data_IF_254437782590
#
_entry.id   IF_254437782590
#
_cell.length_a   1.000
_cell.length_b   1.000
_cell.length_c   1.000
_cell.angle_alpha   90.00
_cell.angle_beta   90.00
_cell.angle_gamma   90.00
#
_symmetry.space_group_name_H-M   'P 1'
#
loop_
_entity.id
_entity.type
_entity.pdbx_description
1 polymer ?
#
# COMPACT_ATOMS: atom_id res chain seq x y z
N UNK A 1 19.58 3.92 -8.33
CA UNK A 1 20.33 2.56 -8.07
C UNK A 1 21.15 2.68 -7.38
N UNK A 2 21.50 1.39 -6.68
CA UNK A 2 22.93 0.85 -5.88
C UNK A 2 23.77 -0.63 -6.12
N UNK A 3 24.65 -0.53 -5.91
CA UNK A 3 24.97 -1.98 -6.04
C UNK A 3 25.24 -2.58 -4.36
N UNK A 4 25.60 -2.02 -3.53
CA UNK A 4 25.65 -2.41 -2.22
C UNK A 4 24.72 -2.29 -0.94
N UNK A 5 23.65 -0.95 -1.59
CA UNK A 5 22.76 -0.61 -0.85
C UNK A 5 23.18 0.47 0.87
N UNK A 6 24.28 1.03 0.06
CA UNK A 6 24.59 1.92 0.97
C UNK A 6 25.44 3.04 0.15
N UNK A 7 25.91 2.95 -1.08
CA UNK A 7 25.73 4.22 -1.85
C UNK A 7 25.28 4.46 -2.98
N UNK A 8 24.07 5.62 -3.08
CA UNK A 8 23.51 5.51 -4.06
C UNK A 8 23.31 6.65 -5.07
N UNK A 9 23.30 5.97 -6.40
CA UNK A 9 23.01 6.94 -7.68
C UNK A 9 21.81 7.42 -7.64
N UNK A 10 21.30 8.77 -7.68
CA UNK A 10 20.30 9.10 -8.47
C UNK A 10 19.75 8.98 -9.94
N UNK A 11 18.40 8.81 -10.12
CA UNK A 11 18.58 7.88 -11.93
C UNK A 11 17.26 9.47 -12.74
N UNK A 12 16.93 9.69 -11.50
CA UNK A 12 16.07 10.96 -11.96
C UNK A 12 14.46 10.44 -11.57
N UNK A 13 13.76 11.08 -11.94
CA UNK A 13 12.10 10.75 -11.46
C UNK A 13 11.66 9.52 -12.17
N UNK A 14 10.97 8.43 -11.66
CA UNK A 14 10.76 7.07 -12.41
C UNK A 14 9.18 7.16 -12.96
N UNK A 15 8.37 7.99 -11.88
CA UNK A 15 6.99 8.03 -11.64
C UNK A 15 6.55 9.27 -11.50
N UNK A 16 5.31 9.92 -12.17
CA UNK A 16 4.93 11.17 -12.35
C UNK A 16 3.39 11.30 -12.51
N UNK A 17 2.40 11.63 -12.23
CA UNK A 17 1.40 11.72 -12.80
C UNK A 17 0.62 11.98 -13.69
N UNK A 18 0.39 11.33 -14.78
CA UNK A 18 0.11 11.49 -16.52
C UNK A 18 -1.55 10.88 -16.59
N UNK A 19 -2.07 10.47 -15.56
CA UNK A 19 -3.45 9.77 -15.92
C UNK A 19 -4.74 11.00 -14.97
N UNK A 20 -5.79 10.43 -15.48
CA UNK A 20 -7.03 11.03 -14.71
C UNK A 20 -7.05 10.92 -13.28
N UNK A 21 -6.61 9.21 -12.90
CA UNK A 21 -6.66 8.56 -11.30
C UNK A 21 -5.50 9.10 -10.74
N UNK A 22 -4.44 9.02 -11.13
CA UNK A 22 -3.13 9.68 -10.76
C UNK A 22 -3.19 11.07 -10.62
N UNK A 23 -3.39 12.03 -10.93
CA UNK A 23 -3.34 13.48 -11.40
C UNK A 23 -2.65 13.94 -10.35
N UNK A 24 -3.23 14.13 -8.85
CA UNK A 24 -3.09 14.86 -7.91
C UNK A 24 -2.24 13.55 -6.91
N UNK A 25 -1.37 12.70 -7.34
CA UNK A 25 -0.17 11.67 -6.40
C UNK A 25 -0.11 10.22 -7.05
N UNK A 26 0.78 10.23 -6.98
CA UNK A 26 1.72 8.58 -7.13
C UNK A 26 2.32 8.35 -5.86
N UNK A 27 1.45 7.76 -4.68
CA UNK A 27 1.75 7.50 -3.66
C UNK A 27 2.52 5.99 -3.49
N UNK A 28 2.65 5.97 -2.08
CA UNK A 28 3.58 4.63 -1.98
C UNK A 28 2.66 3.25 -2.51
N UNK A 29 4.01 2.34 -2.65
CA UNK A 29 3.74 0.57 -3.12
C UNK A 29 4.53 -0.17 -2.93
N UNK A 30 4.67 -0.61 -4.09
CA UNK A 30 5.84 -2.30 -4.00
C UNK A 30 6.24 -2.57 -5.37
N UNK A 31 7.51 -2.69 -5.37
CA UNK A 31 8.11 -3.14 -6.88
C UNK A 31 8.45 -4.55 -6.36
N UNK A 32 7.67 -5.15 -7.52
CA UNK A 32 7.96 -6.43 -7.96
C UNK A 32 8.70 -7.14 -9.36
N UNK A 33 9.96 -7.81 -9.06
CA UNK A 33 10.57 -8.04 -9.98
C UNK A 33 10.17 -9.56 -10.39
N UNK A 34 9.58 -9.86 -11.62
CA UNK A 34 9.56 -10.94 -12.36
C UNK A 34 10.12 -11.16 -13.82
N UNK A 35 10.58 -12.35 -13.95
CA UNK A 35 10.79 -12.42 -15.75
C UNK A 35 11.72 -11.45 -16.44
N UNK A 36 12.98 -10.82 -15.28
CA UNK A 36 13.58 -9.59 -15.74
C UNK A 36 12.88 -8.46 -15.82
N UNK A 37 11.86 -8.46 -15.75
CA UNK A 37 11.10 -7.00 -15.62
C UNK A 37 10.61 -6.28 -14.22
N UNK A 38 10.91 -5.51 -14.12
CA UNK A 38 10.08 -4.76 -12.83
C UNK A 38 8.72 -3.73 -12.84
N UNK A 39 8.01 -4.65 -11.87
CA UNK A 39 6.40 -4.29 -11.60
C UNK A 39 6.29 -3.31 -10.31
N UNK A 40 5.81 -2.15 -11.00
CA UNK A 40 5.73 -1.39 -9.82
C UNK A 40 3.95 -0.96 -9.85
N UNK A 41 3.55 -1.67 -8.10
CA UNK A 41 2.66 -0.84 -7.79
C UNK A 41 2.38 0.04 -7.26
N UNK A 42 1.56 1.31 -7.15
CA UNK A 42 1.11 2.10 -6.53
C UNK A 42 0.05 2.61 -6.06
N UNK A 43 -0.57 3.63 -4.90
CA UNK A 43 -1.55 4.45 -4.79
C UNK A 43 -1.67 5.48 -5.52
N UNK A 44 -2.40 5.23 -6.43
CA UNK A 44 -3.26 6.55 -7.63
C UNK A 44 -3.99 7.87 -7.01
N UNK A 45 -3.25 8.70 -6.51
CA UNK A 45 -4.33 9.92 -5.84
C UNK A 45 -5.06 10.79 -6.47
N UNK A 46 -6.36 10.78 -6.95
CA UNK A 46 -7.32 12.01 -7.21
C UNK A 46 -8.21 12.92 -6.07
N UNK A 47 -7.65 14.01 -5.90
CA UNK A 47 -8.77 15.02 -5.23
C UNK A 47 -9.78 15.25 -5.77
N UNK A 48 -11.20 15.08 -5.09
CA UNK A 48 -12.30 15.30 -5.37
C UNK A 48 -12.83 16.90 -4.76
N UNK A 49 -11.95 17.60 -4.58
CA UNK A 49 -12.44 18.92 -3.78
C UNK A 49 -10.91 19.56 -4.09
N UNK A 50 -10.15 19.86 -4.88
CA UNK A 50 -9.06 20.63 -4.60
C UNK A 50 -8.89 22.00 -4.40
N UNK A 51 -7.85 22.09 -3.94
CA UNK A 51 -8.08 23.96 -3.56
C UNK A 51 -7.43 24.90 -4.72
N UNK A 52 -8.57 25.48 -5.00
CA UNK A 52 -8.34 26.31 -5.98
C UNK A 52 -6.91 27.36 -5.92
N UNK A 53 -6.59 27.88 -4.82
CA UNK A 53 -5.56 28.40 -4.77
C UNK A 53 -3.96 27.51 -4.55
N UNK A 54 -4.32 26.34 -4.17
CA UNK A 54 -3.05 25.19 -3.71
C UNK A 54 -3.41 24.25 -4.52
N UNK A 55 -2.63 23.80 -6.21
CA UNK A 55 -2.63 22.68 -6.22
C UNK A 55 -2.67 21.18 -5.20
N UNK A 56 -1.73 21.24 -4.66
CA UNK A 56 -1.07 20.70 -3.44
C UNK A 56 -2.19 20.16 -2.33
N UNK A 57 -2.78 21.01 -2.25
CA UNK A 57 -4.32 20.91 -0.94
C UNK A 57 -5.26 20.56 -1.31
N UNK A 58 -6.12 19.28 -0.67
CA UNK A 58 -7.48 19.48 -1.03
C UNK A 58 -8.24 19.78 0.17
N UNK A 59 -9.55 20.18 -0.20
CA UNK A 59 -10.28 20.96 0.95
C UNK A 59 -11.44 19.42 1.58
N UNK A 60 -11.77 19.83 3.10
CA UNK A 60 -12.77 18.69 3.47
C UNK A 60 -11.72 17.08 3.39
N UNK A 61 -11.02 16.45 3.21
CA UNK A 61 -9.97 15.27 2.88
C UNK A 61 -10.61 15.16 2.30
N UNK A 62 -10.96 15.34 0.82
CA UNK A 62 -11.98 14.63 -0.27
C UNK A 62 -11.30 14.27 -1.12
N UNK A 63 -10.16 12.99 -0.67
CA UNK A 63 -9.39 12.22 -1.94
C UNK A 63 -10.05 10.81 -2.02
N UNK A 64 -9.73 10.07 -2.88
CA UNK A 64 -9.76 9.27 -3.45
C UNK A 64 -8.71 8.57 -4.31
N UNK A 65 -8.43 6.98 -3.85
CA UNK A 65 -7.21 6.41 -4.19
C UNK A 65 -8.03 5.41 -5.16
N UNK A 66 -6.69 4.89 -6.07
CA UNK A 66 -7.07 3.51 -6.79
C UNK A 66 -5.45 2.87 -6.93
N UNK A 67 -5.71 1.65 -7.07
CA UNK A 67 -4.48 1.13 -7.27
C UNK A 67 -3.96 0.90 -9.29
N UNK A 68 -2.57 1.44 -9.03
CA UNK A 68 -2.54 1.22 -10.41
C UNK A 68 -0.94 0.94 -10.43
N UNK A 69 -0.27 -0.13 -12.13
CA UNK A 69 0.90 -0.82 -12.04
C UNK A 69 1.36 0.13 -13.62
N UNK A 70 2.39 0.25 -13.03
CA UNK A 70 3.72 0.34 -14.65
C UNK A 70 4.41 -0.91 -14.84
N UNK A 71 5.01 -1.10 -15.75
CA UNK A 71 6.34 -2.51 -15.95
C UNK A 71 7.25 -1.59 -16.76
N UNK A 72 8.29 -2.07 -16.61
CA UNK A 72 9.77 -1.43 -16.77
C UNK A 72 10.43 -2.45 -17.50
N UNK A 73 10.67 -3.04 -18.74
CA UNK A 73 11.51 -3.94 -19.20
C UNK A 73 13.00 -4.15 -18.63
N UNK A 74 13.52 -2.70 -18.20
CA UNK A 74 15.10 -3.07 -17.66
C UNK A 74 15.18 -2.59 -16.14
N UNK A 75 14.10 -2.14 -15.45
CA UNK A 75 14.25 -1.41 -14.41
C UNK A 75 14.14 -0.20 -13.91
N UNK A 76 14.59 0.55 -15.12
CA UNK A 76 15.42 1.97 -15.23
C UNK A 76 14.76 2.91 -15.81
N UNK A 77 13.54 2.56 -17.45
CA UNK A 77 12.94 3.06 -18.42
C UNK A 77 11.14 3.07 -18.00
N UNK A 78 11.04 3.82 -17.50
CA UNK A 78 9.32 4.06 -17.56
C UNK A 78 8.34 4.94 -18.37
N UNK A 79 8.03 4.55 -18.77
CA UNK A 79 6.29 5.26 -19.88
C UNK A 79 5.61 5.41 -19.04
N UNK A 80 5.51 6.45 -18.78
CA UNK A 80 4.53 6.65 -17.52
C UNK A 80 3.44 6.78 -18.45
N UNK A 81 3.21 6.96 -19.94
CA UNK A 81 2.00 6.83 -20.86
C UNK A 81 1.23 4.70 -20.63
N UNK A 82 1.92 4.40 -20.29
CA UNK A 82 1.94 3.07 -20.32
C UNK A 82 0.92 2.41 -18.88
N UNK A 83 0.87 3.31 -18.14
CA UNK A 83 0.13 2.85 -16.41
C UNK A 83 -1.07 2.18 -16.35
N UNK A 84 -1.49 1.05 -16.35
CA UNK A 84 -2.57 0.52 -15.66
C UNK A 84 -3.45 0.85 -14.66
N UNK A 85 -4.43 1.41 -14.30
CA UNK A 85 -5.58 1.10 -12.80
C UNK A 85 -5.51 -0.35 -13.03
N UNK A 86 -5.38 -1.20 -12.06
CA UNK A 86 -5.43 -2.36 -11.72
C UNK A 86 -6.88 -2.65 -10.65
N UNK A 87 -6.82 -1.64 -9.84
CA UNK A 87 -7.95 -1.73 -8.55
C UNK A 87 -8.30 -0.50 -8.76
N UNK A 88 -9.93 -0.40 -9.15
CA UNK A 88 -10.51 0.83 -9.41
C UNK A 88 -10.64 1.31 -7.49
N UNK A 89 -10.83 2.55 -7.27
CA UNK A 89 -11.70 3.32 -6.25
C UNK A 89 -12.71 2.15 -5.97
N UNK A 90 -12.88 1.44 -4.26
CA UNK A 90 -13.94 0.55 -4.05
C UNK A 90 -14.40 1.89 -2.62
N UNK A 91 -15.95 1.67 -3.00
CA UNK A 91 -16.89 2.32 -2.41
C UNK A 91 -17.78 1.35 -1.07
N UNK A 92 -17.69 0.14 -1.01
CA UNK A 92 -18.37 -0.58 -0.18
C UNK A 92 -17.00 -1.23 0.51
N UNK A 93 -17.89 -0.63 1.99
CA UNK A 93 -16.86 -0.75 3.16
C UNK A 93 -16.65 -2.01 3.64
N UNK A 94 -17.08 -3.10 3.06
CA UNK A 94 -17.11 -4.26 3.70
C UNK A 94 -15.46 -4.93 3.11
N UNK A 95 -15.47 -4.56 2.05
CA UNK A 95 -14.00 -5.29 1.48
C UNK A 95 -13.07 -4.11 0.59
N UNK A 96 -13.26 -2.59 1.21
CA UNK A 96 -12.73 -1.70 0.79
C UNK A 96 -13.35 -0.48 0.86
N UNK A 97 -12.12 0.88 0.76
CA UNK A 97 -12.68 2.31 1.03
C UNK A 97 -11.90 2.61 0.07
N UNK A 98 -12.52 4.37 0.21
CA UNK A 98 -12.20 5.27 -0.90
C UNK A 98 -10.52 5.97 -1.27
N UNK A 99 -10.28 5.67 0.22
CA UNK A 99 -8.88 6.06 1.22
C UNK A 99 -7.58 4.58 0.94
N UNK A 100 -8.14 3.39 0.70
CA UNK A 100 -7.15 2.47 0.66
C UNK A 100 -5.93 2.67 0.22
N UNK A 101 -4.91 2.37 0.73
CA UNK A 101 -3.83 2.77 -0.50
C UNK A 101 -2.31 1.88 0.39
N UNK A 102 -0.98 2.15 -0.26
CA UNK A 102 0.29 1.73 0.01
C UNK A 102 0.16 0.14 -0.51
N UNK A 103 -0.17 -0.33 -1.63
CA UNK A 103 0.06 -1.82 -1.47
C UNK A 103 1.27 -2.14 -1.78
N UNK A 104 1.36 -3.47 -0.91
CA UNK A 104 2.08 -4.29 -0.81
C UNK A 104 1.89 -5.30 -1.43
N UNK A 105 2.36 -5.55 -2.45
CA UNK A 105 2.37 -7.00 -3.65
C UNK A 105 3.58 -8.01 -3.52
N UNK A 106 3.11 -8.88 -3.49
CA UNK A 106 4.06 -10.44 -3.72
C UNK A 106 3.22 -11.28 -4.20
N UNK A 107 4.24 -12.11 -4.96
CA UNK A 107 3.70 -13.42 -5.34
C UNK A 107 4.36 -14.78 -4.79
N UNK A 108 3.48 -15.90 -4.80
CA UNK A 108 3.38 -17.27 -4.22
C UNK A 108 3.27 -18.11 -4.99
N UNK A 109 3.47 -18.80 -6.11
CA UNK A 109 3.44 -19.87 -6.64
C UNK A 109 2.39 -18.90 -7.61
N UNK A 110 1.44 -20.18 -7.89
CA UNK A 110 0.66 -18.69 -9.45
C UNK A 110 0.25 -17.96 -9.12
N UNK A 111 -0.61 -17.39 -7.52
CA UNK A 111 -0.48 -16.65 -7.00
C UNK A 111 0.26 -15.37 -6.85
N UNK A 112 -1.01 -14.28 -7.11
CA UNK A 112 -0.75 -12.90 -6.44
C UNK A 112 -1.55 -12.18 -5.66
N UNK A 113 -0.71 -11.91 -4.41
CA UNK A 113 -1.43 -10.82 -3.02
C UNK A 113 -1.16 -9.74 -3.02
N UNK A 114 -1.93 -9.02 -2.58
CA UNK A 114 -1.85 -7.59 -2.45
C UNK A 114 -2.60 -7.17 -1.17
N UNK A 115 -2.05 -6.36 0.25
CA UNK A 115 -1.81 -6.19 0.96
C UNK A 115 -2.09 -4.80 0.86
N UNK A 116 -3.02 -4.09 1.62
CA UNK A 116 -3.52 -2.46 1.63
C UNK A 116 -3.67 -1.84 3.06
N UNK A 117 -3.21 -0.86 3.25
CA UNK A 117 -3.75 -0.36 4.98
C UNK A 117 -5.22 0.80 4.40
N UNK A 118 -5.54 0.58 5.13
CA UNK A 118 -7.16 0.78 5.26
C UNK A 118 -7.65 1.49 6.83
N UNK A 119 -8.74 2.32 7.00
CA UNK A 119 -9.85 2.57 7.89
C UNK A 119 -10.54 1.82 8.02
N UNK A 120 -11.46 1.75 9.14
CA UNK A 120 -12.94 0.90 9.46
C UNK A 120 -13.51 1.30 10.57
N UNK A 121 -14.63 2.20 10.39
CA UNK A 121 -14.82 2.63 11.81
C UNK A 121 -14.26 3.50 12.63
N UNK A 122 -13.25 4.14 12.11
CA UNK A 122 -11.83 4.92 12.87
C UNK A 122 -11.09 4.19 13.61
N UNK A 123 -10.99 2.68 13.17
CA UNK A 123 -9.95 1.78 13.29
C UNK A 123 -8.80 1.31 12.07
N UNK A 124 -7.83 0.87 12.82
CA UNK A 124 -7.01 0.23 11.42
C UNK A 124 -7.25 -0.68 11.01
N UNK A 125 -7.35 -0.93 9.75
CA UNK A 125 -7.39 -1.98 9.23
C UNK A 125 -6.21 -2.32 7.52
N UNK A 126 -6.52 -3.47 7.59
CA UNK A 126 -5.81 -4.63 6.64
C UNK A 126 -6.85 -5.06 5.81
N UNK A 127 -6.60 -4.73 4.45
CA UNK A 127 -7.15 -5.57 3.11
C UNK A 127 -5.97 -6.66 2.66
N UNK A 128 -6.65 -8.09 1.72
CA UNK A 128 -6.45 -8.59 1.37
C UNK A 128 -7.11 -8.60 -0.08
N UNK A 129 -6.22 -8.24 -0.97
CA UNK A 129 -6.84 -9.57 -2.89
C UNK A 129 -6.20 -10.03 -3.59
N UNK A 130 -6.48 -10.75 -4.03
CA UNK A 130 -5.82 -12.24 -5.13
C UNK A 130 -5.76 -11.48 -6.62
N UNK A 131 -4.91 -12.25 -7.29
CA UNK A 131 -5.16 -12.19 -8.49
C UNK A 131 -4.35 -13.44 -9.28
N UNK A 132 -4.50 -14.19 -10.76
CA UNK A 132 -3.95 -15.09 -10.91
C UNK A 132 -2.74 -14.12 -12.28
N UNK A 133 -3.02 -12.76 -12.83
CA UNK A 133 -2.26 -12.29 -13.32
C UNK A 133 -1.30 -10.67 -13.21
N UNK A 134 -1.54 -10.36 -11.52
CA UNK A 134 -1.51 -9.46 -11.07
C UNK A 134 -2.17 -8.10 -11.62
N UNK A 135 -2.78 -8.18 -12.66
CA UNK A 135 -3.52 -7.39 -13.09
C UNK A 135 -5.22 -6.95 -13.18
N UNK A 136 -5.70 -8.49 -12.72
CA UNK A 136 -7.23 -8.35 -12.43
C UNK A 136 -7.25 -8.98 -10.74
N UNK A 137 -8.00 -8.09 -9.91
CA UNK A 137 -7.96 -8.34 -8.77
C UNK A 137 -9.54 -8.85 -7.72
N UNK A 138 -9.16 -9.77 -6.86
CA UNK A 138 -10.37 -10.19 -6.35
C UNK A 138 -10.29 -10.08 -4.99
N UNK A 139 -11.37 -9.19 -3.68
CA UNK A 139 -10.90 -9.34 -2.31
C UNK A 139 -10.92 -10.64 -2.26
N UNK A 140 -10.52 -10.66 -1.19
CA UNK A 140 -10.17 -12.15 -0.43
C UNK A 140 -10.57 -12.26 1.22
N UNK A 141 -9.70 -11.13 1.89
CA UNK A 141 -9.79 -11.24 3.30
C UNK A 141 -9.69 -9.53 3.66
N UNK A 142 -9.98 -9.66 4.91
CA UNK A 142 -9.49 -8.21 6.10
C UNK A 142 -8.92 -8.86 7.28
N UNK A 143 -8.28 -7.97 8.01
CA UNK A 143 -7.95 -8.18 9.40
C UNK A 143 -8.11 -6.38 9.58
N UNK A 144 -8.57 -6.18 11.17
CA UNK A 144 -9.10 -5.26 11.66
C UNK A 144 -8.63 -5.49 13.51
N UNK A 145 -7.54 -5.17 13.53
CA UNK A 145 -6.77 -5.48 14.56
C UNK A 145 -6.57 -4.26 16.04
N UNK A 146 -7.28 -4.39 16.88
CA UNK A 146 -7.90 -3.57 17.87
C UNK A 146 -7.00 -2.54 18.14
N UNK A 147 -5.89 -2.90 18.54
CA UNK A 147 -4.68 -1.95 18.61
C UNK A 147 -3.39 -1.08 18.13
N UNK A 148 -3.98 -1.13 16.63
CA UNK A 148 -2.98 -0.63 15.60
C UNK A 148 -4.20 0.58 14.53
N UNK A 149 -4.55 1.84 15.90
CA UNK A 149 -4.20 3.00 15.91
C UNK A 149 -6.06 3.44 14.76
N UNK A 150 -5.73 4.05 14.25
CA UNK A 150 -7.12 5.17 13.47
C UNK A 150 -6.86 4.24 12.00
N UNK A 151 -6.08 4.12 11.27
CA UNK A 151 -5.74 3.67 10.19
C UNK A 151 -4.30 3.01 10.20
N UNK A 152 -3.79 2.29 9.25
CA UNK A 152 -2.76 1.53 8.95
C UNK A 152 -1.90 2.21 7.64
N UNK A 153 -0.66 2.49 7.74
CA UNK A 153 -0.37 3.27 6.25
C UNK A 153 0.93 2.15 6.07
N UNK A 154 1.50 2.08 4.75
CA UNK A 154 2.47 0.95 4.35
C UNK A 154 2.77 -0.20 5.38
N UNK A 155 1.74 -0.47 5.04
CA UNK A 155 1.44 -2.59 5.40
C UNK A 155 2.66 -3.23 4.81
N UNK A 156 3.57 -3.71 5.72
CA UNK A 156 4.22 -5.15 4.93
C UNK A 156 4.26 -6.06 5.38
N UNK A 157 4.26 -7.26 4.69
CA UNK A 157 3.90 -8.65 5.05
C UNK A 157 5.43 -9.67 4.86
N UNK A 158 5.81 -10.38 5.41
CA UNK A 158 6.93 -11.41 5.05
C UNK A 158 7.53 -12.64 5.71
N UNK A 159 7.68 -13.52 5.20
CA UNK A 159 8.04 -14.30 6.07
C UNK A 159 9.73 -14.41 5.70
N UNK A 160 10.44 -14.72 7.51
CA UNK A 160 11.33 -15.03 7.62
C UNK A 160 11.45 -15.85 8.99
N UNK A 161 12.67 -17.10 8.31
CA UNK A 161 12.68 -18.14 9.30
C UNK A 161 11.36 -19.16 9.54
N UNK A 162 10.57 -19.39 9.05
CA UNK A 162 8.97 -19.87 9.36
C UNK A 162 8.21 -18.85 9.75
N UNK A 163 8.47 -17.76 10.21
CA UNK A 163 7.67 -16.81 10.91
C UNK A 163 6.89 -16.02 9.68
N UNK A 164 5.86 -15.38 9.86
CA UNK A 164 5.32 -14.33 9.68
C UNK A 164 5.68 -13.06 10.00
N UNK A 165 5.87 -12.10 9.64
CA UNK A 165 6.38 -10.97 10.22
C UNK A 165 5.60 -9.80 9.67
N UNK A 166 4.87 -8.78 10.16
CA UNK A 166 4.19 -7.73 9.60
C UNK A 166 4.55 -6.52 10.35
N UNK A 167 5.00 -5.57 9.47
CA UNK A 167 4.80 -4.07 9.64
C UNK A 167 3.92 -3.19 9.17
N UNK A 168 3.92 -2.14 9.54
CA UNK A 168 3.24 -0.31 9.36
C UNK A 168 3.06 0.19 10.07
N UNK A 169 2.39 1.42 9.75
CA UNK A 169 2.52 2.72 10.37
C UNK A 169 1.28 3.38 10.44
N UNK A 170 0.51 2.62 12.13
CA UNK A 170 -0.88 3.14 12.44
C UNK A 170 -0.61 4.52 12.74
N UNK A 171 -1.55 5.73 12.06
CA UNK A 171 -1.52 6.08 12.38
C UNK A 171 -2.38 6.52 13.95
N UNK A 172 -2.45 7.47 14.90
CA UNK A 172 -2.94 8.03 16.20
C UNK A 172 -2.86 6.78 16.79
N UNK A 173 -1.85 5.92 16.98
CA UNK A 173 -1.58 4.85 17.38
C UNK A 173 -1.98 5.18 19.43
N UNK A 174 -1.33 6.13 19.69
CA UNK A 174 -1.55 6.01 21.00
C UNK A 174 -2.43 7.27 20.79
N UNK A 175 -3.55 7.70 21.39
CA UNK A 175 -4.50 8.41 21.59
C UNK A 175 -4.67 9.41 22.88
N UNK A 176 -4.18 10.95 22.84
CA UNK A 176 -3.72 11.85 23.29
C UNK A 176 -2.22 11.80 23.98
N UNK A 177 -1.12 11.08 23.19
CA UNK A 177 -0.02 11.76 23.11
C UNK A 177 0.13 12.27 21.98
N UNK A 178 0.38 13.58 22.20
CA UNK A 178 1.09 14.53 21.05
C UNK A 178 2.21 14.59 20.32
N UNK A 179 3.37 13.45 20.97
CA UNK A 179 4.58 13.92 20.76
C UNK A 179 4.91 12.81 19.47
N UNK A 180 4.37 11.54 19.48
CA UNK A 180 4.52 10.88 18.38
C UNK A 180 3.22 10.08 18.27
N UNK A 181 2.03 10.58 17.71
CA UNK A 181 1.00 10.04 17.27
C UNK A 181 1.40 8.66 16.30
N UNK A 182 2.06 9.02 15.17
CA UNK A 182 2.09 8.17 14.00
C UNK A 182 3.48 7.12 14.85
N UNK A 183 3.38 6.28 14.21
CA UNK A 183 4.71 5.67 14.47
C UNK A 183 4.83 3.77 13.45
N UNK A 184 5.81 3.43 13.22
CA UNK A 184 5.82 2.52 12.32
C UNK A 184 6.44 1.04 13.50
N UNK A 185 5.50 0.36 13.28
CA UNK A 185 4.90 -0.96 14.44
C UNK A 185 5.73 -2.12 13.53
N UNK A 186 5.95 -3.21 14.15
CA UNK A 186 6.20 -4.37 13.66
C UNK A 186 5.29 -5.57 14.62
N UNK A 187 4.90 -6.44 14.49
CA UNK A 187 4.68 -8.09 15.25
C UNK A 187 4.79 -9.24 14.83
N UNK A 188 5.02 -10.34 15.28
CA UNK A 188 5.26 -11.52 14.93
C UNK A 188 3.55 -11.72 14.40
N UNK A 189 3.11 -12.24 13.58
CA UNK A 189 2.00 -12.39 12.89
C UNK A 189 1.39 -14.39 12.53
N UNK A 190 0.69 -14.53 12.14
CA UNK A 190 -0.20 -15.69 11.64
C UNK A 190 -0.69 -15.36 10.48
N UNK A 191 -0.40 -15.99 9.34
CA UNK A 191 -0.89 -15.71 7.92
C UNK A 191 -1.05 -16.84 7.48
N UNK A 192 -2.74 -17.43 6.72
CA UNK A 192 -2.79 -18.43 5.92
C UNK A 192 -2.80 -18.09 4.15
N UNK A 193 -2.12 -18.35 3.82
CA UNK A 193 -1.90 -18.11 2.48
C UNK A 193 -3.59 -18.47 1.35
N UNK A 194 -4.12 -19.08 1.65
CA UNK A 194 -5.21 -19.89 1.20
C UNK A 194 -6.26 -18.48 1.32
N UNK A 195 -6.54 -18.61 2.87
CA UNK A 195 -7.17 -17.60 3.06
C UNK A 195 -7.50 -16.57 3.27
N UNK A 196 -6.23 -15.89 2.96
CA UNK A 196 -5.53 -14.44 3.07
C UNK A 196 -6.17 -14.02 4.86
N UNK A 197 -6.42 -15.09 5.31
CA UNK A 197 -6.47 -14.48 7.08
C UNK A 197 -5.18 -14.28 7.43
N UNK A 198 -5.45 -12.98 7.64
CA UNK A 198 -4.00 -12.68 8.73
C UNK A 198 -4.44 -12.18 10.42
N UNK A 199 -3.61 -12.74 11.54
CA UNK A 199 -3.90 -12.29 12.83
C UNK A 199 -2.76 -11.79 13.44
N UNK A 200 -3.23 -10.70 13.72
CA UNK A 200 -1.50 -10.00 14.55
C UNK A 200 -2.17 -10.06 16.72
N UNK A 201 -1.54 -10.15 17.10
CA UNK A 201 -1.28 -9.76 18.74
C UNK A 201 -1.78 -8.26 18.67
N UNK A 202 -2.21 -8.39 19.97
CA UNK A 202 -2.58 -6.87 20.51
C UNK A 202 -1.68 -6.33 20.92
N UNK A 203 -0.37 -6.92 21.53
CA UNK A 203 1.08 -6.16 21.03
C UNK A 203 1.80 -5.72 20.39
N UNK A 204 2.31 -4.76 20.15
CA UNK A 204 3.27 -4.66 18.83
C UNK A 204 4.84 -4.13 19.53
N UNK A 205 5.95 -3.86 18.78
CA UNK A 205 7.19 -3.02 18.86
C UNK A 205 7.16 -2.39 18.08
N UNK A 206 7.73 -1.27 18.69
CA UNK A 206 8.01 -0.11 17.45
C UNK A 206 9.29 -0.60 16.81
N UNK A 207 9.62 0.12 15.68
CA UNK A 207 10.65 0.48 15.60
C UNK A 207 11.30 1.47 15.29
N UNK A 208 12.61 1.05 16.04
CA UNK A 208 13.38 2.23 15.92
C UNK A 208 14.81 2.62 15.57
#
# INVERSE_FOLDING_TARGET
VSEDLVHWEYQGIALFPTKEYDQNGVFSGTALEEDGKLKIYYSAVKYLKPDPEDIHRVLDDAIQTSQAMIVSEDGFHFNNWDKKKVLPTVHDEEVGEPKMRDPKVWKDGDSYYMMMGSSYHDAGRVLFYTSKDGENWTYANQCRPESYGWTIECPDLFSQNDQWIFIGCPMRLTPGEKKYPDQAVWALAEFDPKTCELKLPDTHSYVD
#
